data_IF_208172933647
#
_entry.id   IF_208172933647
#
_cell.length_a   1.000
_cell.length_b   1.000
_cell.length_c   1.000
_cell.angle_alpha   90.00
_cell.angle_beta   90.00
_cell.angle_gamma   90.00
#
_symmetry.space_group_name_H-M   'P 1'
#
loop_
_entity.id
_entity.type
_entity.pdbx_description
1 polymer ?
#
# COMPACT_ATOMS: atom_id res chain seq x y z
N UNK A 1 -11.38 -20.80 -7.68
CA UNK A 1 -11.50 -22.49 -7.29
C UNK A 1 -11.34 -22.17 -5.77
N UNK A 2 -12.29 -22.77 -5.43
CA UNK A 2 -12.65 -23.04 -3.74
C UNK A 2 -12.09 -24.31 -3.65
N UNK A 3 -11.18 -24.59 -2.37
CA UNK A 3 -10.59 -25.82 -1.59
C UNK A 3 -11.25 -26.24 -0.60
N UNK A 4 -12.01 -26.79 -1.20
CA UNK A 4 -12.94 -28.18 0.04
C UNK A 4 -12.39 -29.14 0.47
N UNK A 5 -13.35 -28.90 1.63
CA UNK A 5 -12.82 -29.63 2.33
C UNK A 5 -14.09 -30.89 3.57
N UNK A 6 -14.23 -31.99 2.70
CA UNK A 6 -15.34 -32.86 3.69
C UNK A 6 -15.05 -33.42 5.01
N UNK A 7 -15.88 -32.76 5.59
CA UNK A 7 -15.96 -33.47 7.11
C UNK A 7 -17.64 -34.37 7.43
N UNK A 8 -17.34 -35.56 7.95
CA UNK A 8 -18.58 -36.30 8.75
C UNK A 8 -18.90 -35.73 10.28
N UNK A 9 -19.77 -35.59 10.06
CA UNK A 9 -20.63 -35.32 11.85
C UNK A 9 -21.21 -37.06 12.25
N UNK A 10 -20.79 -37.56 13.36
CA UNK A 10 -21.61 -38.19 14.37
C UNK A 10 -22.17 -37.54 15.12
N UNK A 11 -23.75 -37.21 14.94
CA UNK A 11 -24.57 -37.12 15.78
C UNK A 11 -24.36 -37.77 17.11
N UNK A 12 -24.21 -37.82 18.46
CA UNK A 12 -23.18 -38.15 19.53
C UNK A 12 -24.76 -38.61 21.10
N UNK A 13 -26.07 -38.11 19.89
CA UNK A 13 -26.93 -38.39 21.28
C UNK A 13 -28.12 -39.66 20.59
N UNK A 14 -28.24 -40.29 19.70
CA UNK A 14 -29.24 -41.10 19.11
C UNK A 14 -28.49 -42.05 17.83
N UNK A 15 -27.93 -43.44 17.78
CA UNK A 15 -27.56 -44.03 16.99
C UNK A 15 -27.90 -44.14 15.40
N UNK A 16 -28.49 -43.34 14.90
CA UNK A 16 -28.93 -43.20 13.49
C UNK A 16 -27.62 -42.62 12.66
N UNK A 17 -27.28 -43.17 11.88
CA UNK A 17 -26.32 -43.18 10.79
C UNK A 17 -27.33 -42.03 9.97
N UNK A 18 -27.20 -40.74 9.47
CA UNK A 18 -27.73 -40.18 8.44
C UNK A 18 -27.98 -40.54 7.34
N UNK A 19 -28.90 -40.41 6.11
CA UNK A 19 -27.64 -40.69 4.69
C UNK A 19 -26.73 -39.76 4.58
N UNK A 20 -25.91 -39.65 3.41
CA UNK A 20 -24.72 -39.40 3.07
C UNK A 20 -25.47 -37.77 2.37
N UNK A 21 -25.86 -37.26 2.85
CA UNK A 21 -25.40 -35.87 2.65
C UNK A 21 -24.32 -34.70 3.16
N UNK A 22 -23.24 -34.22 1.84
CA UNK A 22 -22.58 -33.85 2.12
C UNK A 22 -22.48 -32.23 2.23
N UNK A 23 -22.09 -31.72 3.35
CA UNK A 23 -22.44 -30.85 3.89
C UNK A 23 -20.78 -29.92 4.00
N UNK A 24 -21.38 -28.73 2.87
CA UNK A 24 -20.34 -27.96 3.02
C UNK A 24 -20.00 -27.06 4.45
N UNK A 25 -18.83 -26.74 5.05
CA UNK A 25 -18.49 -26.06 5.77
C UNK A 25 -17.22 -25.32 5.41
N UNK A 26 -17.26 -24.01 5.35
CA UNK A 26 -16.07 -23.38 5.67
C UNK A 26 -16.11 -22.89 6.84
N UNK A 27 -14.61 -22.06 6.65
CA UNK A 27 -13.87 -21.87 8.13
C UNK A 27 -14.80 -20.77 8.85
N UNK A 28 -15.55 -19.82 8.36
CA UNK A 28 -16.30 -18.79 8.38
C UNK A 28 -17.51 -19.60 9.10
N UNK A 29 -18.32 -21.00 8.77
CA UNK A 29 -19.46 -21.26 9.24
C UNK A 29 -18.77 -22.10 10.38
N UNK A 30 -17.35 -22.75 10.72
CA UNK A 30 -17.16 -23.43 11.97
C UNK A 30 -16.61 -21.91 12.72
N UNK A 31 -15.96 -20.69 12.77
CA UNK A 31 -16.32 -20.01 13.83
C UNK A 31 -17.16 -19.51 14.16
N UNK A 32 -18.49 -19.31 13.09
CA UNK A 32 -20.11 -19.28 13.52
C UNK A 32 -20.53 -19.94 14.19
N UNK A 33 -20.17 -21.29 14.55
CA UNK A 33 -20.58 -22.29 15.11
C UNK A 33 -19.94 -22.52 16.29
N UNK A 34 -18.39 -22.25 16.57
CA UNK A 34 -17.56 -22.10 17.69
C UNK A 34 -18.17 -21.19 18.74
N UNK A 35 -18.55 -19.49 17.96
CA UNK A 35 -18.99 -18.62 18.60
C UNK A 35 -20.29 -18.65 19.09
N UNK A 36 -21.42 -19.46 18.26
CA UNK A 36 -22.43 -19.53 19.09
C UNK A 36 -22.32 -20.85 20.42
N UNK A 37 -21.73 -21.71 20.12
CA UNK A 37 -21.51 -22.23 21.52
C UNK A 37 -20.80 -21.94 22.63
N UNK A 38 -20.22 -21.24 22.43
CA UNK A 38 -19.37 -20.60 23.32
C UNK A 38 -20.04 -19.39 23.48
N UNK A 39 -21.10 -18.60 23.17
CA UNK A 39 -22.26 -17.61 23.12
C UNK A 39 -23.41 -18.43 24.28
N UNK A 40 -23.50 -19.49 24.07
CA UNK A 40 -24.66 -20.05 24.07
C UNK A 40 -24.77 -20.82 25.55
N UNK A 41 -23.07 -21.59 25.92
CA UNK A 41 -22.66 -21.73 27.20
C UNK A 41 -22.49 -20.86 28.35
N UNK A 42 -21.65 -19.51 27.97
CA UNK A 42 -21.31 -18.12 28.63
C UNK A 42 -22.38 -17.72 29.73
N UNK A 43 -23.81 -18.10 28.76
CA UNK A 43 -25.23 -17.63 29.46
C UNK A 43 -25.07 -18.52 30.84
N UNK A 44 -24.60 -19.91 30.75
CA UNK A 44 -25.51 -21.00 31.34
C UNK A 44 -24.85 -21.10 33.20
N UNK A 45 -23.77 -19.98 33.19
CA UNK A 45 -23.32 -19.81 34.74
C UNK A 45 -21.64 -19.17 34.83
N UNK A 46 -21.40 -18.46 35.60
CA UNK A 46 -19.86 -18.24 36.48
C UNK A 46 -19.78 -19.23 37.57
N UNK A 47 -19.16 -20.05 36.59
CA UNK A 47 -18.21 -21.10 37.58
C UNK A 47 -16.71 -21.16 37.09
N UNK A 48 -15.35 -20.78 37.75
CA UNK A 48 -14.06 -21.29 37.82
C UNK A 48 -13.60 -22.44 37.00
N UNK A 49 -14.41 -23.27 37.56
CA UNK A 49 -14.08 -24.86 37.12
C UNK A 49 -14.30 -25.95 35.87
N UNK A 50 -15.40 -24.70 35.17
CA UNK A 50 -16.38 -24.84 33.92
C UNK A 50 -15.18 -24.14 32.82
N UNK A 51 -14.35 -23.03 33.14
CA UNK A 51 -13.62 -22.65 32.22
C UNK A 51 -12.26 -23.01 31.83
N UNK A 52 -12.17 -24.30 33.05
CA UNK A 52 -10.79 -25.03 32.41
C UNK A 52 -11.49 -26.37 32.05
N UNK A 53 -12.73 -26.80 31.77
CA UNK A 53 -13.25 -27.97 31.72
C UNK A 53 -13.59 -27.60 29.51
N UNK A 54 -13.43 -26.26 29.42
CA UNK A 54 -14.08 -25.74 28.14
C UNK A 54 -12.75 -25.54 27.55
N UNK A 55 -11.85 -25.13 28.00
CA UNK A 55 -10.43 -24.63 27.58
C UNK A 55 -9.77 -26.42 27.46
N UNK A 56 -10.32 -27.19 27.79
CA UNK A 56 -9.60 -28.71 27.55
C UNK A 56 -10.34 -29.24 26.25
N UNK A 57 -11.65 -29.20 26.14
CA UNK A 57 -12.40 -29.45 25.47
C UNK A 57 -12.22 -29.40 23.91
N UNK A 58 -11.66 -27.82 24.13
CA UNK A 58 -11.09 -27.00 23.20
C UNK A 58 -10.27 -27.09 22.38
N UNK A 59 -9.05 -27.86 23.65
CA UNK A 59 -7.60 -28.53 22.96
C UNK A 59 -7.59 -29.54 22.42
N UNK A 60 -8.47 -30.61 23.09
CA UNK A 60 -8.80 -31.83 22.13
C UNK A 60 -9.35 -31.69 21.26
N UNK A 61 -10.75 -30.93 20.79
CA UNK A 61 -11.47 -30.61 19.53
C UNK A 61 -10.28 -29.78 18.62
N UNK A 62 -9.37 -29.00 18.81
CA UNK A 62 -8.19 -28.80 17.68
C UNK A 62 -6.97 -29.71 17.59
N UNK A 63 -6.59 -30.72 18.86
CA UNK A 63 -5.79 -31.53 18.73
C UNK A 63 -6.21 -32.99 17.76
N UNK A 64 -7.53 -33.10 17.63
CA UNK A 64 -8.42 -34.41 17.17
C UNK A 64 -8.32 -33.41 15.32
N UNK A 65 -8.31 -32.52 15.30
CA UNK A 65 -8.54 -31.76 13.94
C UNK A 65 -6.92 -31.60 13.24
N UNK A 66 -6.17 -31.53 14.25
CA UNK A 66 -4.66 -31.39 13.67
C UNK A 66 -4.40 -33.12 13.48
N UNK A 67 -4.79 -33.97 14.06
CA UNK A 67 -4.54 -35.68 14.17
C UNK A 67 -4.76 -35.97 12.58
N UNK A 68 -6.26 -35.24 12.59
CA UNK A 68 -6.79 -35.93 11.17
C UNK A 68 -6.22 -34.98 10.23
N UNK A 69 -5.76 -34.21 9.97
CA UNK A 69 -4.87 -33.41 9.07
C UNK A 69 -3.84 -33.84 8.59
N UNK A 70 -2.63 -34.70 9.89
CA UNK A 70 -1.58 -34.93 9.68
C UNK A 70 -1.78 -36.44 9.14
N UNK A 71 -2.75 -37.03 9.36
CA UNK A 71 -3.05 -38.24 8.41
C UNK A 71 -3.76 -38.75 7.14
N UNK A 72 -3.86 -37.43 6.65
CA UNK A 72 -3.94 -36.91 4.93
C UNK A 72 -2.68 -36.47 4.80
N UNK A 73 -1.69 -37.63 4.88
CA UNK A 73 0.15 -37.43 4.70
C UNK A 73 0.65 -37.65 4.05
N UNK A 74 0.05 -37.10 2.61
CA UNK A 74 1.21 -36.88 1.04
C UNK A 74 0.88 -35.97 0.17
N UNK A 75 0.96 -34.53 1.27
CA UNK A 75 0.50 -33.29 0.34
C UNK A 75 0.74 -31.69 1.09
N UNK A 76 1.85 -32.11 2.13
CA UNK A 76 2.59 -31.22 2.60
C UNK A 76 3.89 -31.03 2.47
N UNK A 77 3.94 -30.60 1.29
CA UNK A 77 5.30 -29.90 0.43
C UNK A 77 5.24 -28.59 1.07
N UNK A 78 6.83 -28.46 1.86
CA UNK A 78 7.24 -27.26 2.05
C UNK A 78 5.94 -25.78 1.38
N UNK A 79 5.84 -25.22 2.97
CA UNK A 79 5.11 -24.04 2.94
C UNK A 79 6.40 -23.06 2.45
N UNK A 80 6.63 -23.20 1.88
CA UNK A 80 7.75 -22.15 1.17
C UNK A 80 6.83 -20.48 1.42
N UNK A 81 7.09 -19.49 2.33
CA UNK A 81 6.82 -18.44 2.61
C UNK A 81 6.02 -17.91 0.72
N UNK A 82 4.28 -18.28 0.85
CA UNK A 82 3.47 -18.00 -0.39
C UNK A 82 3.49 -16.71 -0.23
N UNK A 83 3.20 -16.13 1.42
CA UNK A 83 2.37 -14.85 1.50
C UNK A 83 2.66 -13.20 0.80
N UNK A 84 4.17 -13.34 0.55
CA UNK A 84 5.27 -12.35 -0.04
C UNK A 84 5.46 -12.32 -1.44
N UNK A 85 5.18 -13.50 -2.20
CA UNK A 85 6.11 -14.00 -3.42
C UNK A 85 4.80 -13.70 -4.56
N UNK A 86 3.41 -13.02 -3.89
CA UNK A 86 2.63 -13.39 -5.03
C UNK A 86 1.42 -12.08 -4.69
N UNK A 87 1.89 -10.90 -4.04
CA UNK A 87 1.20 -9.84 -3.99
C UNK A 87 2.01 -9.03 -4.54
N UNK A 88 1.43 -8.51 -5.96
CA UNK A 88 2.21 -7.43 -6.87
C UNK A 88 1.20 -6.07 -6.18
N UNK A 89 2.06 -5.63 -5.60
CA UNK A 89 1.85 -4.05 -5.33
C UNK A 89 1.19 -2.88 -6.28
N UNK A 90 0.39 -2.40 -6.54
CA UNK A 90 -0.55 -1.69 -7.53
C UNK A 90 -0.11 -0.55 -7.00
N UNK A 91 0.30 0.17 -7.92
CA UNK A 91 0.59 1.54 -8.18
C UNK A 91 -0.21 2.20 -9.27
N UNK A 92 -1.13 3.65 -8.98
CA UNK A 92 -1.55 4.21 -10.05
C UNK A 92 -0.92 5.76 -9.46
N UNK A 93 -0.21 6.20 -10.80
CA UNK A 93 -0.16 7.94 -11.00
C UNK A 93 -0.84 8.34 -11.54
N UNK A 94 -1.16 9.69 -10.98
CA UNK A 94 -2.04 10.63 -11.38
C UNK A 94 -1.71 12.21 -11.13
N UNK A 95 -1.94 13.17 -12.23
CA UNK A 95 -1.40 14.48 -12.20
C UNK A 95 -1.81 14.61 -13.70
N UNK A 96 -1.65 16.07 -13.52
CA UNK A 96 -1.87 16.68 -15.47
C UNK A 96 -0.84 16.99 -16.29
N UNK A 97 -1.16 16.95 -17.10
CA UNK A 97 0.29 17.32 -18.23
C UNK A 97 0.73 18.20 -17.76
N UNK A 98 2.14 18.24 -17.78
CA UNK A 98 3.08 19.27 -17.12
C UNK A 98 3.44 19.38 -15.67
N UNK A 99 3.07 18.19 -14.79
CA UNK A 99 2.79 17.58 -13.79
C UNK A 99 4.05 17.53 -12.94
N UNK A 100 4.87 17.30 -14.37
CA UNK A 100 6.47 16.56 -14.10
C UNK A 100 6.54 15.14 -13.69
N UNK A 101 5.36 14.08 -14.17
CA UNK A 101 5.10 12.59 -13.77
C UNK A 101 6.67 11.61 -14.78
N UNK A 102 6.32 12.06 -15.93
CA UNK A 102 7.62 11.60 -16.16
C UNK A 102 8.81 11.76 -15.78
N UNK A 103 9.52 13.04 -15.53
CA UNK A 103 10.64 13.14 -15.30
C UNK A 103 10.77 12.54 -13.86
N UNK A 104 9.90 12.75 -12.60
CA UNK A 104 9.80 11.63 -11.63
C UNK A 104 9.67 10.40 -11.53
N UNK A 105 9.07 9.85 -12.61
CA UNK A 105 9.45 8.49 -12.67
C UNK A 105 10.97 7.66 -13.48
N UNK A 106 11.24 8.66 -13.97
CA UNK A 106 12.72 8.63 -14.71
C UNK A 106 13.94 8.47 -13.74
N UNK A 107 13.62 9.53 -13.18
CA UNK A 107 14.25 10.37 -11.97
C UNK A 107 14.07 9.02 -10.52
N UNK A 108 13.42 8.37 -10.42
CA UNK A 108 13.01 7.38 -9.16
C UNK A 108 13.56 6.35 -9.39
N UNK A 109 13.07 5.81 -11.04
CA UNK A 109 13.74 4.59 -11.21
C UNK A 109 15.30 4.49 -11.07
N UNK A 110 16.22 5.96 -11.73
CA UNK A 110 17.51 5.62 -11.87
C UNK A 110 18.02 6.07 -10.18
N UNK A 111 17.53 6.75 -9.88
CA UNK A 111 18.18 6.41 -8.16
C UNK A 111 17.58 5.57 -7.11
N UNK A 112 17.19 4.56 -7.44
CA UNK A 112 16.26 3.29 -7.10
C UNK A 112 17.02 2.38 -7.34
N UNK A 113 17.21 2.42 -8.88
CA UNK A 113 18.29 1.27 -9.34
C UNK A 113 19.51 0.87 -8.51
N UNK A 114 20.08 2.01 -8.46
CA UNK A 114 21.70 2.00 -7.80
C UNK A 114 21.26 1.64 -6.26
N UNK A 115 20.08 2.31 -6.28
CA UNK A 115 20.13 1.41 -4.66
C UNK A 115 20.11 2.88 -3.38
N UNK A 116 18.44 3.27 -2.71
CA UNK A 116 18.38 3.77 -1.51
C UNK A 116 18.92 3.12 -0.01
N UNK A 117 19.78 3.65 1.08
CA UNK A 117 19.37 2.30 2.01
C UNK A 117 19.05 1.38 1.64
N UNK A 118 19.90 0.29 0.85
CA UNK A 118 19.79 -0.89 0.22
C UNK A 118 18.44 -1.45 0.02
N UNK A 119 17.50 -0.74 -0.19
CA UNK A 119 16.32 -0.31 -1.15
C UNK A 119 16.72 0.06 -2.67
N UNK A 120 16.17 -1.65 -3.56
CA UNK A 120 16.46 -1.30 -5.16
C UNK A 120 15.16 -1.60 -5.70
N UNK A 121 15.02 -0.81 -6.83
CA UNK A 121 13.75 -1.38 -7.94
C UNK A 121 14.59 -1.89 -9.22
N UNK A 122 14.24 -2.59 -9.66
CA UNK A 122 14.83 -3.04 -11.19
C UNK A 122 13.46 -4.07 -11.95
N UNK A 123 13.34 -3.20 -13.40
CA UNK A 123 12.50 -3.49 -14.16
C UNK A 123 12.65 -5.10 -14.52
N UNK A 124 11.50 -5.84 -14.06
CA UNK A 124 11.15 -7.26 -14.82
C UNK A 124 11.67 -7.50 -16.37
N UNK A 125 11.09 -6.19 -17.11
CA UNK A 125 11.77 -6.57 -18.56
C UNK A 125 13.18 -5.24 -18.66
N UNK A 126 14.12 -6.23 -19.22
CA UNK A 126 15.44 -4.91 -18.85
C UNK A 126 15.63 -4.32 -20.27
N UNK A 127 14.97 -4.46 -21.65
CA UNK A 127 14.67 -3.72 -22.64
C UNK A 127 14.05 -2.22 -21.84
N UNK A 128 12.90 -2.34 -21.24
CA UNK A 128 12.32 -1.24 -20.33
C UNK A 128 13.09 -0.72 -19.90
N UNK A 129 13.69 -1.67 -19.22
CA UNK A 129 15.26 -0.75 -17.86
C UNK A 129 15.74 -0.15 -18.22
N UNK A 130 16.51 -0.87 -19.76
CA UNK A 130 17.63 -0.14 -20.21
C UNK A 130 16.79 1.25 -20.95
N UNK A 131 15.56 1.30 -21.65
CA UNK A 131 15.13 2.53 -22.19
C UNK A 131 14.66 3.34 -20.70
N UNK A 132 14.36 3.05 -19.89
CA UNK A 132 14.34 4.25 -18.58
C UNK A 132 15.67 4.95 -18.24
N UNK A 133 16.49 3.97 -18.20
CA UNK A 133 18.09 4.70 -18.05
C UNK A 133 18.37 5.71 -18.84
N UNK A 134 17.98 5.25 -20.11
CA UNK A 134 18.69 6.04 -21.53
C UNK A 134 18.22 7.49 -21.19
N UNK A 135 16.71 7.17 -20.95
CA UNK A 135 16.16 8.41 -21.20
C UNK A 135 16.28 9.17 -19.84
N UNK A 136 16.74 8.48 -18.61
CA UNK A 136 17.64 9.72 -17.39
C UNK A 136 18.92 10.36 -18.40
N UNK A 137 19.54 8.91 -18.58
CA UNK A 137 21.20 9.65 -19.22
C UNK A 137 20.84 11.23 -20.21
N UNK A 138 20.03 11.00 -21.32
CA UNK A 138 19.70 11.99 -21.79
C UNK A 138 19.14 12.94 -20.98
N UNK A 139 18.44 12.82 -20.01
CA UNK A 139 18.25 14.36 -18.97
C UNK A 139 19.03 14.65 -18.26
N UNK A 140 20.00 13.79 -17.89
CA UNK A 140 21.31 14.58 -17.15
C UNK A 140 22.42 14.94 -18.45
N UNK A 141 22.18 15.10 -19.42
CA UNK A 141 23.62 14.94 -20.38
C UNK A 141 23.56 15.57 -21.35
N UNK A 142 22.13 16.01 -21.84
CA UNK A 142 21.58 16.88 -22.48
C UNK A 142 21.27 18.36 -21.93
N UNK A 143 21.43 19.44 -22.89
CA UNK A 143 21.23 20.62 -22.54
C UNK A 143 19.82 21.07 -23.36
N UNK A 144 19.22 22.29 -23.20
CA UNK A 144 18.29 22.69 -23.31
C UNK A 144 17.00 22.11 -23.45
N UNK A 145 16.15 22.73 -24.36
CA UNK A 145 14.87 22.16 -23.78
C UNK A 145 14.98 20.63 -24.40
N UNK A 146 15.68 20.22 -25.36
CA UNK A 146 15.54 19.07 -25.81
C UNK A 146 16.03 17.89 -24.65
N UNK A 147 16.68 18.07 -23.69
CA UNK A 147 16.78 16.88 -22.52
C UNK A 147 15.63 17.01 -21.81
N UNK A 148 14.56 17.75 -21.74
CA UNK A 148 13.24 17.32 -21.39
C UNK A 148 12.15 16.16 -21.74
N UNK A 149 11.51 14.81 -21.66
CA UNK A 149 10.92 13.77 -21.99
C UNK A 149 9.62 14.70 -22.61
N UNK A 150 9.46 14.12 -23.55
CA UNK A 150 7.92 15.08 -24.19
C UNK A 150 6.80 13.95 -22.87
N UNK A 151 5.73 14.68 -22.51
CA UNK A 151 4.93 14.22 -21.80
C UNK A 151 4.27 13.40 -22.57
N UNK A 152 3.64 11.96 -21.94
CA UNK A 152 3.03 10.96 -22.28
C UNK A 152 2.18 11.25 -23.34
N UNK A 153 2.69 10.88 -24.88
CA UNK A 153 1.38 11.23 -25.57
C UNK A 153 0.41 10.56 -25.70
N UNK A 154 0.03 9.44 -25.98
CA UNK A 154 -1.10 8.42 -26.04
C UNK A 154 -0.97 7.28 -25.19
N UNK A 155 -2.02 7.23 -24.38
CA UNK A 155 -2.32 5.72 -23.75
C UNK A 155 -1.61 6.05 -22.42
N UNK A 156 -2.47 4.57 -21.72
CA UNK A 156 -1.73 4.48 -20.05
C UNK A 156 -0.31 3.70 -19.99
N UNK A 157 0.53 3.89 -19.38
CA UNK A 157 1.83 2.80 -19.62
C UNK A 157 1.62 2.29 -18.54
N UNK A 158 2.38 1.22 -18.57
CA UNK A 158 1.81 -0.07 -17.48
C UNK A 158 3.96 -0.21 -17.52
N UNK A 159 4.40 -0.14 -16.14
CA UNK A 159 5.88 -1.08 -15.59
C UNK A 159 5.68 -1.83 -14.70
N UNK A 160 6.53 -2.89 -14.86
CA UNK A 160 6.53 -3.62 -14.13
C UNK A 160 7.74 -4.03 -13.27
N UNK A 161 7.79 -3.92 -11.75
CA UNK A 161 9.05 -3.59 -11.35
C UNK A 161 9.61 -5.01 -10.41
N UNK A 162 10.58 -5.53 -9.63
CA UNK A 162 11.24 -6.17 -8.20
C UNK A 162 11.73 -5.17 -7.83
N UNK A 163 10.81 -4.90 -6.23
CA UNK A 163 11.73 -4.36 -5.22
C UNK A 163 12.56 -5.30 -4.41
N UNK A 164 13.38 -4.76 -3.83
CA UNK A 164 14.55 -5.82 -2.98
C UNK A 164 14.87 -4.92 -2.31
N UNK A 165 15.45 -5.41 -0.77
CA UNK A 165 16.47 -4.68 0.12
C UNK A 165 17.47 -5.88 -0.05
N UNK A 166 18.62 -5.22 0.25
CA UNK A 166 20.14 -5.63 0.24
C UNK A 166 20.01 -7.19 -0.82
N UNK A 167 19.73 -6.46 -2.03
CA UNK A 167 19.67 -7.91 -3.00
C UNK A 167 18.47 -8.87 -2.57
N UNK A 168 18.00 -8.97 -1.78
CA UNK A 168 16.88 -10.14 -1.30
C UNK A 168 15.67 -9.33 -1.79
N UNK A 169 14.48 -10.17 -2.42
CA UNK A 169 13.00 -9.88 -3.26
C UNK A 169 12.18 -9.18 -2.11
N UNK A 170 11.61 -8.30 -2.34
CA UNK A 170 10.40 -7.91 -0.90
C UNK A 170 9.17 -8.17 -1.83
N UNK A 171 8.74 -7.20 -2.95
CA UNK A 171 7.92 -7.70 -3.22
C UNK A 171 7.83 -7.32 -4.76
N UNK A 172 6.95 -7.64 -5.51
CA UNK A 172 6.79 -6.72 -7.03
C UNK A 172 5.83 -5.67 -7.11
N UNK A 173 5.74 -4.62 -7.78
CA UNK A 173 5.56 -3.69 -7.47
C UNK A 173 4.44 -3.11 -9.26
N UNK A 174 3.50 -3.13 -9.68
CA UNK A 174 3.10 -2.57 -11.08
C UNK A 174 2.85 -1.19 -11.00
N UNK A 175 3.00 -0.34 -11.52
CA UNK A 175 3.34 1.29 -11.41
C UNK A 175 2.16 1.57 -12.84
N UNK A 176 1.28 2.28 -13.14
CA UNK A 176 0.41 2.70 -13.75
C UNK A 176 0.77 4.69 -13.81
N UNK A 177 1.62 4.70 -15.29
CA UNK A 177 1.29 6.03 -15.47
C UNK A 177 0.01 6.48 -15.95
N UNK A 178 -0.78 7.19 -15.62
CA UNK A 178 -2.55 7.47 -16.29
C UNK A 178 -1.90 8.94 -16.45
N UNK A 179 -2.69 8.95 -17.74
CA UNK A 179 -2.33 10.16 -19.27
C UNK A 179 -3.23 11.05 -18.22
N UNK A 180 -2.29 12.48 -18.09
CA UNK A 180 -3.31 13.62 -17.81
C UNK A 180 -3.95 14.57 -18.69
N UNK A 181 -4.61 14.45 -19.35
CA UNK A 181 -5.44 14.76 -20.26
C UNK A 181 -6.81 13.83 -20.19
N UNK A 182 -6.71 12.78 -19.15
CA UNK A 182 -8.38 12.34 -18.44
C UNK A 182 -8.61 13.01 -17.43
N UNK A 183 -7.47 13.88 -16.79
CA UNK A 183 -7.81 14.31 -15.94
C UNK A 183 -8.63 16.07 -16.34
N UNK A 184 -8.75 16.33 -17.22
CA UNK A 184 -8.67 17.71 -18.17
C UNK A 184 -9.81 18.25 -18.38
N UNK A 185 -10.68 19.31 -18.96
CA UNK A 185 -11.93 19.61 -19.39
C UNK A 185 -12.34 18.93 -20.59
N UNK A 186 -11.74 17.86 -21.19
CA UNK A 186 -11.92 17.23 -22.60
C UNK A 186 -11.95 15.61 -21.94
N UNK A 187 -12.21 15.26 -20.47
CA UNK A 187 -12.15 14.13 -20.16
C UNK A 187 -13.50 13.58 -20.08
N UNK A 188 -13.91 12.99 -21.04
CA UNK A 188 -15.37 12.24 -20.98
C UNK A 188 -16.09 11.06 -19.87
N UNK A 189 -17.04 11.11 -20.24
CA UNK A 189 -17.56 9.75 -18.98
C UNK A 189 -17.00 8.47 -19.18
N UNK A 190 -16.19 7.45 -19.89
CA UNK A 190 -15.42 6.57 -20.21
C UNK A 190 -14.25 6.97 -19.42
N UNK A 191 -13.49 7.98 -19.49
CA UNK A 191 -12.35 8.43 -18.79
C UNK A 191 -12.48 8.79 -17.32
N UNK A 192 -13.30 9.20 -16.83
CA UNK A 192 -14.08 9.15 -15.61
C UNK A 192 -14.25 7.74 -15.04
N UNK A 193 -14.94 6.87 -15.74
CA UNK A 193 -15.33 6.15 -15.38
C UNK A 193 -13.85 4.84 -15.83
N UNK A 194 -13.34 4.40 -16.04
CA UNK A 194 -11.95 4.04 -15.90
C UNK A 194 -10.66 4.54 -15.01
N UNK A 195 -10.53 5.76 -14.98
CA UNK A 195 -9.87 6.47 -13.80
C UNK A 195 -10.76 6.01 -12.38
N UNK A 196 -12.02 5.22 -12.35
CA UNK A 196 -12.69 5.01 -11.09
C UNK A 196 -12.19 3.64 -10.90
N UNK A 197 -12.62 3.13 -11.96
CA UNK A 197 -12.28 1.68 -11.79
C UNK A 197 -10.37 1.05 -11.71
N UNK A 198 -9.80 2.13 -11.95
CA UNK A 198 -8.33 1.87 -11.44
C UNK A 198 -7.90 2.30 -10.12
N UNK A 199 -9.10 3.16 -10.00
CA UNK A 199 -8.52 3.46 -8.15
C UNK A 199 -9.10 2.31 -7.50
N UNK A 200 -9.99 1.52 -7.41
CA UNK A 200 -10.66 0.30 -7.19
C UNK A 200 -9.37 -0.41 -6.88
N UNK A 201 -8.45 -0.68 -8.03
CA UNK A 201 -7.70 -1.92 -7.98
C UNK A 201 -6.60 -1.46 -7.83
N UNK A 202 -6.15 -0.33 -7.29
CA UNK A 202 -5.17 -0.02 -6.66
C UNK A 202 -4.63 -0.07 -5.05
N UNK A 203 -3.58 -0.14 -5.45
CA UNK A 203 -3.08 -0.35 -3.63
C UNK A 203 -2.87 0.46 -3.25
N UNK A 204 -2.20 1.75 -3.93
CA UNK A 204 -1.79 3.19 -3.61
C UNK A 204 -1.95 3.91 -4.77
N UNK A 205 -2.35 5.36 -4.36
CA UNK A 205 -2.08 6.58 -5.44
C UNK A 205 -1.26 7.35 -5.56
N UNK A 206 0.16 7.45 -6.56
CA UNK A 206 0.50 8.82 -6.56
C UNK A 206 -0.48 9.69 -7.33
N UNK A 207 -0.37 11.14 -6.48
CA UNK A 207 -0.94 12.32 -6.49
C UNK A 207 0.09 13.52 -6.88
N UNK A 208 0.73 13.47 -8.45
CA UNK A 208 1.68 14.70 -8.64
C UNK A 208 1.30 15.78 -9.09
N UNK A 209 1.58 17.01 -8.26
CA UNK A 209 1.43 17.98 -7.59
C UNK A 209 2.67 18.77 -8.13
N UNK A 210 2.67 20.01 -9.19
CA UNK A 210 3.44 20.76 -9.15
C UNK A 210 3.92 22.00 -8.51
N UNK A 211 4.78 21.94 -7.42
CA UNK A 211 5.18 22.71 -6.18
C UNK A 211 4.33 24.33 -6.44
N UNK A 212 4.68 24.85 -7.61
CA UNK A 212 4.26 25.96 -8.03
C UNK A 212 2.45 26.30 -7.78
N UNK A 213 1.63 25.14 -7.94
CA UNK A 213 0.26 25.09 -7.42
C UNK A 213 0.12 25.29 -5.81
N UNK A 214 0.96 25.43 -5.39
CA UNK A 214 0.96 25.22 -4.02
C UNK A 214 1.35 27.07 -3.22
N UNK A 215 2.44 27.31 -4.20
CA UNK A 215 2.93 28.70 -3.94
C UNK A 215 2.20 29.76 -4.22
N UNK A 216 1.35 29.26 -5.40
CA UNK A 216 0.19 30.69 -5.71
C UNK A 216 -0.92 30.73 -4.21
N UNK A 217 -1.45 31.96 -3.95
CA UNK A 217 -2.65 31.67 -2.97
C UNK A 217 -3.88 31.34 -3.87
N UNK A 218 -4.41 30.46 -3.46
CA UNK A 218 -5.37 30.08 -4.64
C UNK A 218 -6.11 30.53 -5.12
N UNK A 219 -6.36 32.24 -4.76
CA UNK A 219 -7.12 33.26 -5.44
C UNK A 219 -6.61 34.12 -6.93
N UNK A 220 -5.43 33.46 -7.26
CA UNK A 220 -5.36 33.94 -8.18
C UNK A 220 -4.89 33.18 -10.08
N UNK A 221 -5.09 32.09 -9.67
CA UNK A 221 -5.68 31.19 -11.41
C UNK A 221 -6.90 29.94 -10.96
N UNK A 222 -7.79 30.67 -11.82
CA UNK A 222 -8.87 29.85 -12.10
C UNK A 222 -8.81 28.51 -12.83
N UNK A 223 -7.44 28.11 -13.59
CA UNK A 223 -6.96 26.56 -14.00
C UNK A 223 -6.71 26.00 -12.73
N UNK A 224 -5.57 26.04 -12.14
CA UNK A 224 -5.51 25.30 -10.96
C UNK A 224 -6.34 24.60 -9.94
N UNK A 225 -7.72 25.86 -9.95
CA UNK A 225 -8.87 25.88 -8.71
C UNK A 225 -9.66 24.89 -9.52
N UNK A 226 -9.85 24.69 -10.76
CA UNK A 226 -10.96 23.67 -11.38
C UNK A 226 -10.25 22.78 -11.98
N UNK A 227 -8.93 22.40 -12.08
CA UNK A 227 -8.59 21.46 -12.16
C UNK A 227 -8.41 20.09 -10.58
N UNK A 228 -7.89 20.81 -9.71
CA UNK A 228 -7.63 20.23 -8.40
C UNK A 228 -9.53 19.77 -7.89
N UNK A 229 -10.54 21.01 -8.33
CA UNK A 229 -12.33 20.91 -7.57
C UNK A 229 -12.66 18.97 -8.64
N UNK A 230 -11.92 18.75 -10.00
CA UNK A 230 -12.41 17.65 -10.33
C UNK A 230 -11.52 16.32 -9.88
N UNK A 231 -10.33 16.89 -9.92
CA UNK A 231 -9.67 15.80 -8.48
C UNK A 231 -10.11 15.32 -7.32
N UNK A 232 -10.59 16.48 -6.20
CA UNK A 232 -11.79 16.36 -5.04
C UNK A 232 -12.47 15.32 -5.17
N UNK A 233 -13.80 16.24 -6.24
CA UNK A 233 -15.17 14.98 -6.50
C UNK A 233 -14.80 13.62 -6.78
N UNK A 234 -13.53 13.44 -7.27
CA UNK A 234 -13.19 11.84 -8.17
C UNK A 234 -12.92 11.28 -6.80
N UNK A 235 -12.01 12.11 -5.98
CA UNK A 235 -11.71 11.16 -4.24
C UNK A 235 -13.12 11.50 -3.64
N UNK A 236 -13.68 12.37 -3.45
CA UNK A 236 -14.56 11.90 -2.56
C UNK A 236 -15.87 11.19 -2.76
N UNK A 237 -16.04 10.78 -4.06
CA UNK A 237 -17.16 10.27 -4.73
C UNK A 237 -16.29 8.47 -4.59
N UNK A 238 -14.85 8.18 -4.61
CA UNK A 238 -14.33 7.04 -4.55
C UNK A 238 -14.66 6.78 -3.09
N UNK A 239 -14.07 7.98 -2.15
CA UNK A 239 -14.37 7.94 -0.50
C UNK A 239 -15.92 7.61 0.28
N UNK A 240 -16.85 8.37 -1.06
CA UNK A 240 -18.56 7.62 -0.57
C UNK A 240 -18.58 6.24 -1.06
N UNK A 241 -18.15 5.85 -2.11
CA UNK A 241 -18.65 4.33 -2.79
C UNK A 241 -18.16 3.39 -2.07
N UNK A 242 -16.67 3.42 -1.26
CA UNK A 242 -15.79 2.47 -0.65
C UNK A 242 -15.96 2.72 1.13
N UNK A 243 -16.60 1.58 1.41
CA UNK A 243 -16.54 1.79 2.50
C UNK A 243 -14.95 0.50 2.90
N UNK A 244 -14.47 1.23 3.51
CA UNK A 244 -13.45 0.05 4.18
C UNK A 244 -13.68 -0.29 5.64
N UNK A 245 -13.05 -1.34 5.92
CA UNK A 245 -13.26 -1.70 7.11
C UNK A 245 -12.61 -0.76 7.95
N UNK A 246 -12.75 -0.62 9.69
CA UNK A 246 -12.87 0.26 10.89
C UNK A 246 -11.47 0.35 10.82
N UNK A 247 -10.42 -0.41 10.25
CA UNK A 247 -8.81 -0.52 10.77
C UNK A 247 -8.21 -0.32 9.19
N UNK A 248 -9.05 -0.07 8.12
CA UNK A 248 -8.64 -0.01 6.56
C UNK A 248 -8.55 1.39 6.64
N UNK A 249 -6.93 1.64 5.55
CA UNK A 249 -7.42 2.78 4.61
C UNK A 249 -6.78 3.06 3.62
N UNK A 250 -7.08 3.77 2.67
CA UNK A 250 -6.38 3.73 1.49
C UNK A 250 -5.12 4.94 1.35
N UNK A 251 -3.80 3.98 1.17
CA UNK A 251 -2.66 5.17 0.67
C UNK A 251 -2.84 6.11 -0.45
N UNK A 252 -2.42 7.39 -0.48
CA UNK A 252 -2.52 8.20 -1.04
C UNK A 252 -0.68 9.43 -1.10
N UNK A 253 -0.14 8.88 -1.60
CA UNK A 253 1.23 9.78 -1.82
C UNK A 253 0.97 11.40 -2.23
N UNK A 254 0.77 12.68 -2.27
CA UNK A 254 1.24 13.69 -2.81
C UNK A 254 2.30 14.17 -2.97
N UNK A 255 2.46 13.38 -4.38
CA UNK A 255 4.02 13.60 -5.21
C UNK A 255 4.51 15.12 -5.51
N UNK A 256 5.42 15.99 -4.46
CA UNK A 256 5.18 17.09 -4.57
C UNK A 256 5.78 17.80 -5.46
N UNK A 257 5.89 17.84 -7.19
CA UNK A 257 7.27 17.75 -8.03
C UNK A 257 7.49 18.72 -7.97
N UNK A 258 8.46 19.87 -8.75
CA UNK A 258 9.65 20.81 -9.10
C UNK A 258 9.63 21.53 -7.38
N UNK A 259 9.80 20.99 -6.30
CA UNK A 259 9.72 21.37 -5.04
C UNK A 259 11.28 22.15 -4.88
N UNK A 260 12.16 22.26 -5.92
CA UNK A 260 13.22 23.12 -5.89
C UNK A 260 12.59 24.67 -6.44
N UNK A 261 11.36 24.43 -6.85
CA UNK A 261 11.45 26.67 -7.12
C UNK A 261 10.24 27.17 -5.70
N UNK A 262 9.95 26.25 -5.23
CA UNK A 262 9.41 26.84 -3.69
C UNK A 262 10.13 26.65 -2.42
N UNK A 263 11.48 25.80 -2.06
CA UNK A 263 11.92 24.86 -1.41
C UNK A 263 12.68 26.01 0.31
N UNK A 264 13.25 27.18 -0.62
CA UNK A 264 13.60 28.22 0.39
C UNK A 264 12.66 29.34 1.10
N UNK A 265 11.22 29.08 0.15
CA UNK A 265 9.69 30.12 0.88
C UNK A 265 9.35 29.83 1.24
N UNK A 266 8.90 28.75 1.78
CA UNK A 266 7.83 27.84 2.50
C UNK A 266 8.63 26.57 3.57
N UNK A 267 7.84 27.29 4.63
CA UNK A 267 7.75 25.98 5.88
C UNK A 267 6.72 25.01 5.70
N UNK A 268 7.66 24.03 6.67
CA UNK A 268 6.78 22.64 6.70
C UNK A 268 5.25 22.86 6.69
N UNK A 269 4.97 23.45 7.93
CA UNK A 269 3.53 24.22 8.53
C UNK A 269 2.61 24.16 7.35
N UNK A 270 3.01 25.86 6.84
CA UNK A 270 2.89 26.45 5.54
C UNK A 270 2.40 25.07 4.54
N UNK A 271 3.56 24.80 3.96
CA UNK A 271 3.26 23.46 3.07
C UNK A 271 1.92 22.56 3.25
N UNK A 272 2.00 22.19 4.60
CA UNK A 272 0.77 20.60 5.06
C UNK A 272 -0.24 21.82 4.71
N UNK A 273 -0.48 23.33 5.26
CA UNK A 273 -1.85 23.98 5.25
C UNK A 273 -2.03 24.05 3.53
N UNK A 274 -0.88 24.68 2.91
CA UNK A 274 -1.61 24.65 1.62
C UNK A 274 -2.06 23.36 1.12
N UNK A 275 -1.34 22.43 1.08
CA UNK A 275 -1.94 20.78 0.70
C UNK A 275 -3.59 21.06 1.04
N UNK A 276 -3.34 21.01 2.48
CA UNK A 276 -5.00 20.51 2.83
C UNK A 276 -6.09 21.36 2.01
N UNK A 277 -5.51 22.57 1.92
CA UNK A 277 -6.48 23.93 0.93
C UNK A 277 -6.78 23.04 -0.09
N UNK A 278 -5.48 22.96 -0.80
CA UNK A 278 -5.70 22.00 -2.54
C UNK A 278 -6.40 20.81 -2.20
N UNK A 279 -6.33 19.76 -1.67
CA UNK A 279 -7.22 18.59 -1.51
C UNK A 279 -7.52 18.64 -0.04
N UNK A 280 -9.15 19.33 0.27
CA UNK A 280 -9.63 18.80 1.60
C UNK A 280 -10.10 17.66 1.49
N UNK A 281 -10.39 16.83 0.20
CA UNK A 281 -11.45 15.34 0.32
C UNK A 281 -10.52 15.14 0.74
N UNK A 282 -8.90 14.69 1.15
CA UNK A 282 -7.85 14.07 1.42
C UNK A 282 -7.82 13.77 2.84
N UNK A 283 -8.41 14.74 3.22
CA UNK A 283 -8.28 15.02 5.07
C UNK A 283 -9.23 15.19 6.27
N UNK A 284 -10.74 14.92 6.01
CA UNK A 284 -11.40 14.54 6.70
C UNK A 284 -11.18 13.70 7.82
N UNK A 285 -11.74 13.90 9.07
CA UNK A 285 -11.45 13.11 10.02
C UNK A 285 -11.79 12.01 10.71
N UNK A 286 -11.36 10.81 10.61
CA UNK A 286 -12.29 9.59 10.03
C UNK A 286 -12.45 8.91 9.08
N UNK A 287 -11.83 9.74 8.02
CA UNK A 287 -12.09 9.32 6.39
C UNK A 287 -11.18 8.24 6.48
N UNK A 288 -11.14 7.46 5.06
CA UNK A 288 -10.58 6.33 4.55
C UNK A 288 -8.91 6.82 4.24
N UNK A 289 -8.76 7.60 4.03
CA UNK A 289 -6.84 7.95 3.75
C UNK A 289 -5.80 8.33 4.67
N UNK A 290 -5.39 7.25 4.02
CA UNK A 290 -3.66 7.80 5.03
C UNK A 290 -2.67 8.15 3.96
N UNK A 291 -2.35 9.83 4.21
CA UNK A 291 -1.93 10.38 3.59
C UNK A 291 -0.53 10.86 3.23
N UNK A 292 0.47 10.53 2.59
CA UNK A 292 1.89 11.07 2.84
C UNK A 292 2.22 12.33 1.69
N UNK A 293 2.58 13.23 2.24
CA UNK A 293 3.11 14.42 1.48
C UNK A 293 4.73 14.49 1.15
N UNK A 294 4.82 14.49 -0.03
CA UNK A 294 6.40 14.06 -0.65
C UNK A 294 7.02 15.39 -1.57
N UNK A 295 7.92 16.18 -0.54
CA UNK A 295 8.37 16.97 -1.95
C UNK A 295 9.58 15.97 -2.50
N UNK A 296 9.52 16.42 -3.59
CA UNK A 296 10.57 15.87 -4.65
C UNK A 296 11.14 16.74 -5.71
N UNK A 297 11.95 16.70 -6.26
CA UNK A 297 13.06 17.61 -7.40
C UNK A 297 13.82 16.61 -8.03
N UNK A 298 14.00 17.18 -8.83
CA UNK A 298 15.12 16.73 -9.62
C UNK A 298 16.57 16.92 -9.41
N UNK A 299 16.52 18.61 -8.95
CA UNK A 299 17.72 19.26 -8.45
C UNK A 299 17.60 21.13 -8.28
N UNK A 300 17.98 21.41 -7.18
CA UNK A 300 17.85 22.98 -6.43
C UNK A 300 18.17 23.85 -8.16
N UNK A 301 19.24 23.72 -8.85
CA UNK A 301 19.72 24.61 -9.91
C UNK A 301 18.42 25.03 -10.76
N UNK A 302 17.81 23.56 -11.00
CA UNK A 302 16.72 23.70 -12.41
C UNK A 302 15.33 24.43 -11.83
N UNK A 303 15.14 25.18 -11.10
CA UNK A 303 14.11 26.08 -10.88
C UNK A 303 14.86 27.57 -11.63
N UNK A 304 16.20 27.53 -11.54
CA UNK A 304 17.07 28.84 -12.11
C UNK A 304 17.08 28.69 -13.44
N UNK A 305 17.99 27.98 -14.01
CA UNK A 305 18.46 27.39 -15.25
C UNK A 305 17.64 25.45 -15.04
N UNK A 306 16.90 26.28 -16.16
CA UNK A 306 16.05 24.81 -17.37
C UNK A 306 16.76 24.33 -18.18
N UNK A 307 17.77 24.58 -18.55
CA UNK A 307 18.39 24.45 -19.60
C UNK A 307 19.61 23.17 -19.42
N UNK A 308 20.62 24.28 -18.60
CA UNK A 308 21.82 23.74 -18.42
C UNK A 308 21.98 23.38 -16.33
N UNK A 309 21.17 23.00 -15.86
CA UNK A 309 20.91 22.87 -14.63
C UNK A 309 21.45 22.10 -13.93
N UNK A 310 21.74 21.46 -13.17
CA UNK A 310 22.38 20.33 -12.56
C UNK A 310 21.13 19.65 -12.13
N UNK A 311 21.82 17.95 -12.27
CA UNK A 311 20.41 17.25 -12.33
C UNK A 311 21.27 16.71 -10.56
N UNK A 312 20.04 16.59 -9.86
CA UNK A 312 20.79 16.41 -7.92
C UNK A 312 19.44 16.26 -7.69
N UNK A 313 18.82 14.66 -7.72
CA UNK A 313 17.97 14.25 -7.10
C UNK A 313 17.69 14.29 -5.55
N UNK A 314 16.31 14.70 -5.49
CA UNK A 314 16.14 15.15 -4.11
C UNK A 314 14.64 14.51 -3.64
N UNK A 315 14.78 13.45 -2.83
CA UNK A 315 13.85 12.37 -2.44
C UNK A 315 12.73 12.35 -3.15
N UNK A 316 13.28 11.35 -4.53
CA UNK A 316 12.40 10.96 -5.31
C UNK A 316 12.02 9.58 -5.02
N UNK A 317 12.64 8.85 -4.17
CA UNK A 317 12.34 7.40 -3.53
C UNK A 317 11.54 6.88 -2.77
N UNK A 318 11.21 8.76 -1.84
CA UNK A 318 10.28 8.61 -0.53
C UNK A 318 9.05 8.45 -1.31
N UNK A 319 8.07 8.13 -1.90
CA UNK A 319 6.93 7.81 -2.19
C UNK A 319 7.06 6.64 -2.81
N UNK A 320 7.76 6.06 -3.23
CA UNK A 320 7.38 4.33 -3.39
C UNK A 320 7.83 3.71 -2.01
N UNK A 321 8.69 4.17 -1.44
CA UNK A 321 9.21 4.13 0.09
C UNK A 321 7.21 3.75 0.95
N UNK A 322 7.30 5.08 1.33
CA UNK A 322 5.68 5.29 1.24
C UNK A 322 5.14 3.97 0.91
N UNK A 323 4.25 3.64 0.11
CA UNK A 323 3.93 2.88 -0.44
C UNK A 323 3.83 1.43 -0.58
N UNK A 324 4.46 0.86 -0.40
CA UNK A 324 5.90 -0.33 -0.19
C UNK A 324 5.32 -0.60 1.63
N UNK A 325 5.73 0.58 2.57
CA UNK A 325 5.39 0.37 4.21
C UNK A 325 4.50 0.37 4.27
N UNK A 326 3.08 0.86 3.33
CA UNK A 326 1.69 0.70 4.00
C UNK A 326 1.43 -0.43 3.55
N UNK A 327 1.70 -1.35 2.19
CA UNK A 327 1.36 -2.40 2.04
C UNK A 327 1.56 -3.81 2.77
N UNK A 328 3.42 -3.32 3.14
CA UNK A 328 3.87 -4.28 4.36
C UNK A 328 3.28 -4.28 5.71
N UNK A 329 2.66 -2.87 5.82
CA UNK A 329 1.85 -2.73 7.26
C UNK A 329 0.62 -3.22 7.55
N UNK A 330 -0.40 -3.46 6.16
CA UNK A 330 -1.42 -4.16 6.04
C UNK A 330 -1.38 -5.06 6.08
N UNK A 331 -0.25 -6.20 5.19
CA UNK A 331 0.24 -6.94 5.65
C UNK A 331 0.33 -7.86 6.84
N UNK A 332 1.20 -7.58 7.48
CA UNK A 332 1.25 -7.36 8.85
C UNK A 332 -0.06 -7.56 9.78
N UNK A 333 -0.99 -6.80 9.77
CA UNK A 333 -2.37 -6.72 10.45
C UNK A 333 -2.66 -7.90 10.14
N UNK A 334 -3.45 -7.67 8.30
CA UNK A 334 -4.16 -9.16 7.73
C UNK A 334 -3.10 -10.39 8.42
N UNK A 335 -1.93 -10.48 8.67
CA UNK A 335 -1.30 -11.55 9.30
C UNK A 335 -1.60 -11.87 10.57
N UNK A 336 -2.79 -10.92 11.24
CA UNK A 336 -2.71 -11.16 12.84
C UNK A 336 -1.31 -10.88 14.02
N UNK A 337 -0.24 -9.97 13.01
CA UNK A 337 0.77 -10.20 13.25
C UNK A 337 0.58 -8.51 14.99
N UNK A 338 0.91 -8.94 16.04
CA UNK A 338 0.72 -7.57 17.08
C UNK A 338 1.36 -6.32 16.73
N UNK A 339 1.14 -4.96 16.84
CA UNK A 339 1.49 -4.01 16.43
C UNK A 339 2.69 -3.44 17.35
N UNK A 340 2.99 -4.37 18.54
CA UNK A 340 4.26 -3.39 19.58
C UNK A 340 5.02 -5.11 19.58
N UNK A 341 6.88 -4.69 19.53
CA UNK A 341 7.97 -5.20 19.93
C UNK A 341 8.12 -6.65 20.90
N UNK A 342 7.01 -5.97 21.93
CA UNK A 342 7.26 -7.03 23.23
C UNK A 342 6.02 -8.16 23.78
N UNK A 343 5.68 -8.81 22.67
CA UNK A 343 5.47 -9.87 23.37
C UNK A 343 5.66 -11.50 22.47
N UNK A 344 6.76 -11.03 21.66
CA UNK A 344 7.02 -12.45 20.79
C UNK A 344 7.77 -13.21 21.20
N UNK A 345 8.09 -12.38 23.03
CA UNK A 345 8.47 -13.69 24.08
C UNK A 345 7.43 -14.39 24.71
N UNK A 346 5.99 -13.84 24.53
CA UNK A 346 4.70 -14.38 25.37
C UNK A 346 3.58 -15.09 24.76
N UNK A 347 3.79 -15.56 23.69
CA UNK A 347 2.92 -16.60 23.01
C UNK A 347 3.46 -17.53 21.99
N UNK A 348 4.67 -18.05 22.09
CA UNK A 348 5.66 -18.95 21.49
C UNK A 348 4.60 -20.08 21.99
N UNK A 349 4.05 -20.58 23.06
CA UNK A 349 3.37 -22.12 22.64
C UNK A 349 2.25 -22.10 22.14
N UNK A 350 1.09 -21.44 21.58
CA UNK A 350 -0.01 -21.65 21.22
C UNK A 350 -0.97 -21.02 19.72
N UNK A 351 -0.01 -21.42 18.70
CA UNK A 351 -1.27 -20.99 17.53
C UNK A 351 -0.53 -21.34 16.84
N UNK A 352 -0.74 -23.09 15.86
CA UNK A 352 -0.68 -23.35 14.92
C UNK A 352 -1.03 -22.65 13.30
N UNK A 353 -0.80 -21.61 13.43
CA UNK A 353 -0.96 -21.12 11.88
C UNK A 353 0.24 -21.53 11.29
N UNK A 354 0.21 -22.04 9.80
CA UNK A 354 1.50 -22.94 8.96
C UNK A 354 2.96 -21.54 9.34
N UNK A 355 3.76 -22.39 10.36
CA UNK A 355 4.80 -21.69 11.02
C UNK A 355 5.40 -20.46 10.02
N UNK A 356 5.51 -19.23 9.70
CA UNK A 356 6.61 -18.36 9.43
C UNK A 356 7.73 -18.82 9.89
N UNK A 357 8.48 -19.32 9.10
CA UNK A 357 9.73 -19.08 10.28
C UNK A 357 10.24 -17.88 10.83
N UNK A 358 10.64 -18.08 12.05
CA UNK A 358 11.19 -16.76 12.77
C UNK A 358 12.03 -15.85 12.55
N UNK A 359 12.68 -16.87 11.50
CA UNK A 359 13.90 -15.86 10.80
C UNK A 359 13.48 -14.87 9.89
N UNK A 360 12.19 -14.81 9.27
CA UNK A 360 11.44 -14.37 8.34
C UNK A 360 10.34 -13.20 8.62
N UNK A 361 9.60 -13.62 10.11
CA UNK A 361 9.20 -12.22 10.93
C UNK A 361 10.06 -11.38 10.94
N UNK A 362 11.12 -12.02 11.56
CA UNK A 362 12.26 -10.60 12.00
C UNK A 362 12.91 -10.26 11.49
N UNK A 363 12.99 -10.30 9.73
CA UNK A 363 13.21 -9.97 8.90
C UNK A 363 12.05 -8.92 8.24
N UNK A 364 10.99 -9.67 7.85
CA UNK A 364 9.56 -8.72 7.63
C UNK A 364 9.82 -7.89 8.87
N UNK A 365 9.70 -7.63 10.07
CA UNK A 365 9.92 -6.78 10.85
C UNK A 365 10.86 -5.40 10.73
N UNK A 366 11.76 -5.87 11.00
CA UNK A 366 13.13 -4.87 10.24
C UNK A 366 13.04 -4.50 9.03
N UNK A 367 12.58 -5.07 8.15
CA UNK A 367 12.14 -3.88 7.12
C UNK A 367 11.47 -2.87 7.14
N UNK A 368 10.28 -3.27 7.67
CA UNK A 368 9.30 -2.28 8.22
C UNK A 368 9.76 -1.01 8.77
N UNK A 369 10.41 -1.69 10.13
CA UNK A 369 11.07 -0.35 10.86
C UNK A 369 12.37 0.47 10.33
N UNK A 370 12.77 -0.10 9.07
CA UNK A 370 14.08 0.58 8.26
C UNK A 370 13.45 1.15 6.92
N UNK A 371 12.11 1.04 6.43
CA UNK A 371 11.43 1.69 6.42
C UNK A 371 10.74 3.10 6.53
N UNK A 372 10.29 2.60 7.72
CA UNK A 372 10.09 3.98 8.59
C UNK A 372 10.85 4.53 8.75
N UNK A 373 11.96 4.88 9.03
CA UNK A 373 13.05 5.75 9.17
C UNK A 373 13.40 6.37 8.13
N UNK A 374 13.17 5.87 7.19
CA UNK A 374 13.12 7.09 5.81
C UNK A 374 11.66 8.01 5.68
N UNK A 375 11.02 7.56 6.08
CA UNK A 375 9.83 8.60 6.34
C UNK A 375 9.69 9.28 7.75
N UNK A 376 10.34 9.37 8.58
CA UNK A 376 10.49 9.90 9.55
C UNK A 376 10.81 11.74 9.19
N UNK A 377 11.04 11.79 8.34
CA UNK A 377 10.65 13.42 8.46
C UNK A 377 9.72 14.16 6.85
N UNK A 378 8.91 13.22 6.65
CA UNK A 378 7.67 13.91 5.74
C UNK A 378 6.86 13.35 6.35
N UNK A 379 5.85 14.60 6.15
CA UNK A 379 3.91 14.62 6.31
C UNK A 379 3.52 13.41 6.37
N UNK A 380 2.94 12.93 7.00
CA UNK A 380 1.92 11.37 7.22
C UNK A 380 0.74 12.16 8.07
N UNK A 381 -0.59 11.37 7.64
CA UNK A 381 -1.62 11.49 8.04
C UNK A 381 -2.32 10.48 7.60
N UNK A 382 -3.17 9.52 8.97
CA UNK A 382 -3.66 8.81 8.92
C UNK A 382 -5.25 8.95 9.28
N UNK A 383 -6.18 9.34 8.11
CA UNK A 383 -7.57 9.29 8.94
C UNK A 383 -7.70 10.73 8.92
N UNK A 384 -7.18 11.56 8.51
CA UNK A 384 -6.96 13.12 8.90
C UNK A 384 -6.27 13.75 10.05
N UNK A 385 -5.67 12.38 10.53
CA UNK A 385 -5.06 12.88 11.91
C UNK A 385 -3.30 12.95 11.39
N UNK A 386 -2.75 14.28 11.53
CA UNK A 386 -1.23 13.92 11.38
C UNK A 386 -0.54 12.85 12.20
N UNK A 387 0.01 12.27 12.09
CA UNK A 387 1.43 11.34 12.86
C UNK A 387 2.33 11.72 13.26
N UNK A 388 3.01 11.64 14.23
CA UNK A 388 3.91 12.26 14.96
C UNK A 388 5.31 10.83 15.43
N UNK A 389 5.92 10.40 14.21
CA UNK A 389 6.57 9.14 14.23
C UNK A 389 6.27 7.86 14.24
N UNK A 390 7.18 6.94 14.50
CA UNK A 390 6.50 5.74 14.29
C UNK A 390 5.70 5.05 15.46
N UNK A 391 5.60 5.75 16.35
CA UNK A 391 4.86 4.87 17.73
C UNK A 391 3.32 5.11 17.34
N UNK A 392 2.95 5.71 16.62
CA UNK A 392 1.61 5.60 16.09
C UNK A 392 1.13 5.06 15.11
N UNK A 393 1.64 4.52 15.02
CA UNK A 393 1.91 3.08 13.79
C UNK A 393 1.56 1.52 14.37
#
# INVERSE_FOLDING_TARGET
>A
MSREVLVFARDFNKGRVMPKQSILVTVADIEECMMRVFNEELQRREHPRYMVMVQRLLERFVTTLLEKATNVGDSLKEVKMPLLQNKTLKITMLGTVGAGKTCYMLGMYAEMVTGVNGITINSIDLDVGTKLLNQWERLVSSEGSDRWPPGTPTGTEEFNFHLSYNTKPIMRFNWMDYRGAALTETANESDVKQLQDRLIISDCTLLCVPAEAIAQDVKSTTVVKYKTNRLNDLLARFATENTLADEESFPVVIVLTKFDEIADKISQDDLIRRVKRLFPALFPVGGIWDVAICPVSLGLELALDKDSGDINPFNLHLPIVFAVWHKLVKMRIAAGLPKNKDWLGKLLPTMVLGTIPQSDLKDFEKKIVLLSEELKDIPIFRKGEQLFGYEDV
#
